data_IF_493735522416
#
_entry.id   IF_493735522416
#
_cell.length_a   1.000
_cell.length_b   1.000
_cell.length_c   1.000
_cell.angle_alpha   90.00
_cell.angle_beta   90.00
_cell.angle_gamma   90.00
#
_symmetry.space_group_name_H-M   'P 1'
#
loop_
_entity.id
_entity.type
_entity.pdbx_description
1 polymer ?
#
# COMPACT_ATOMS: atom_id res chain seq x y z
N UNK A 1 0.50 43.29 41.07
CA UNK A 1 0.94 42.00 40.85
C UNK A 1 0.36 41.76 38.83
N UNK A 2 1.29 42.60 38.17
CA UNK A 2 1.48 43.04 37.04
C UNK A 2 1.90 42.43 35.88
N UNK A 3 1.26 41.38 35.37
CA UNK A 3 1.79 39.88 34.04
C UNK A 3 1.51 41.20 32.79
N UNK A 4 3.20 41.24 32.50
CA UNK A 4 3.27 41.83 31.51
C UNK A 4 3.27 40.91 30.19
N UNK A 5 2.62 41.13 28.98
CA UNK A 5 2.12 41.01 28.03
C UNK A 5 3.81 41.06 26.90
N UNK A 6 4.44 40.08 26.58
CA UNK A 6 5.42 40.20 25.73
C UNK A 6 4.90 39.46 24.01
N UNK A 7 4.77 40.69 23.00
CA UNK A 7 4.63 40.48 22.07
C UNK A 7 5.55 39.83 21.11
N UNK A 8 5.70 38.74 20.06
CA UNK A 8 6.61 37.84 19.75
C UNK A 8 7.04 38.54 18.49
N UNK A 9 7.78 39.24 18.12
CA UNK A 9 8.69 39.64 17.55
C UNK A 9 8.87 39.12 16.03
N UNK A 10 7.92 39.83 14.92
CA UNK A 10 7.98 38.83 13.52
C UNK A 10 9.50 39.12 12.84
N UNK A 11 10.10 38.28 12.87
CA UNK A 11 11.63 38.25 11.84
C UNK A 11 11.07 38.49 10.19
N UNK A 12 11.39 39.32 10.02
CA UNK A 12 11.33 40.39 8.50
C UNK A 12 12.43 39.27 7.66
N UNK A 13 11.68 38.65 7.09
CA UNK A 13 12.96 37.50 5.97
C UNK A 13 11.89 37.31 4.57
N UNK A 14 10.83 37.70 4.84
CA UNK A 14 9.99 37.27 3.79
C UNK A 14 9.76 38.38 2.16
N UNK A 15 10.88 39.67 2.61
CA UNK A 15 10.63 40.58 1.75
C UNK A 15 11.65 40.46 0.09
N UNK A 16 12.21 39.19 0.25
CA UNK A 16 12.96 39.54 -0.90
C UNK A 16 12.56 38.18 -2.09
N UNK A 17 11.59 37.23 -1.73
CA UNK A 17 10.63 36.65 -2.76
C UNK A 17 9.96 37.48 -3.78
N UNK A 18 9.42 38.38 -3.29
CA UNK A 18 7.80 39.05 -3.88
C UNK A 18 8.72 40.07 -5.39
N UNK A 19 9.98 40.41 -5.29
CA UNK A 19 10.35 41.10 -5.92
C UNK A 19 11.14 40.55 -7.83
N UNK A 20 10.76 39.55 -8.27
CA UNK A 20 11.08 38.79 -8.89
C UNK A 20 10.34 38.50 -10.30
N UNK A 21 8.87 38.57 -9.48
CA UNK A 21 7.67 38.01 -10.31
C UNK A 21 7.11 39.64 -11.05
N UNK A 22 7.58 40.17 -10.77
CA UNK A 22 6.57 41.72 -11.42
C UNK A 22 7.93 42.25 -12.54
N UNK A 23 8.96 41.41 -12.87
CA UNK A 23 9.64 42.12 -14.25
C UNK A 23 9.60 41.31 -15.48
N UNK A 24 8.84 40.21 -15.67
CA UNK A 24 8.63 39.57 -16.59
C UNK A 24 7.06 39.72 -17.47
N UNK A 25 6.30 40.05 -16.78
CA UNK A 25 4.91 40.30 -17.23
C UNK A 25 5.22 41.94 -18.78
N UNK A 26 5.86 42.57 -18.16
CA UNK A 26 5.97 44.36 -18.89
C UNK A 26 6.58 44.26 -20.42
N UNK A 27 7.09 43.59 -21.07
CA UNK A 27 7.51 43.61 -22.29
C UNK A 27 7.43 42.30 -23.69
N UNK A 28 5.92 42.04 -23.73
CA UNK A 28 5.36 41.33 -24.94
C UNK A 28 4.03 42.30 -25.37
N UNK A 29 4.18 43.76 -25.92
CA UNK A 29 3.39 43.99 -26.60
C UNK A 29 3.92 44.05 -27.96
N UNK A 30 3.80 42.67 -28.98
CA UNK A 30 4.04 43.32 -30.40
C UNK A 30 2.49 42.85 -31.04
N UNK A 31 1.70 43.61 -31.82
CA UNK A 31 0.35 43.32 -32.36
C UNK A 31 0.06 42.40 -33.53
N UNK A 32 0.89 41.89 -33.70
CA UNK A 32 0.41 40.84 -35.18
C UNK A 32 0.86 39.53 -34.59
N UNK A 33 1.53 39.02 -33.74
CA UNK A 33 1.56 37.50 -33.63
C UNK A 33 0.72 36.68 -32.98
N UNK A 34 -0.30 37.09 -32.62
CA UNK A 34 -1.10 36.55 -31.43
C UNK A 34 -1.58 35.20 -31.48
N UNK A 35 -1.69 34.95 -33.15
CA UNK A 35 -2.51 33.20 -33.50
C UNK A 35 -1.53 32.59 -33.30
N UNK A 36 -0.29 33.04 -33.79
CA UNK A 36 1.19 31.68 -33.69
C UNK A 36 1.51 31.07 -32.53
N UNK A 37 1.55 32.74 -31.32
CA UNK A 37 1.64 32.22 -30.14
C UNK A 37 0.76 31.50 -29.36
N UNK A 38 -0.44 31.75 -29.82
CA UNK A 38 -1.67 30.68 -28.80
C UNK A 38 -1.23 29.26 -29.29
N UNK A 39 -0.64 28.95 -30.51
CA UNK A 39 -0.83 27.61 -30.89
C UNK A 39 0.39 26.96 -30.63
N UNK A 40 1.33 28.37 -30.65
CA UNK A 40 2.63 27.53 -30.06
C UNK A 40 2.64 27.20 -28.20
N UNK A 41 1.89 27.96 -27.67
CA UNK A 41 1.17 27.89 -25.71
C UNK A 41 0.60 26.50 -25.84
N UNK A 42 -0.15 26.42 -26.44
CA UNK A 42 -1.41 25.16 -26.96
C UNK A 42 -0.67 23.74 -26.61
N UNK A 43 0.76 23.55 -27.98
CA UNK A 43 1.53 22.56 -28.24
C UNK A 43 2.38 22.37 -27.17
N UNK A 44 3.26 23.35 -26.98
CA UNK A 44 4.02 23.24 -25.31
C UNK A 44 2.90 22.90 -24.17
N UNK A 45 1.76 22.82 -24.03
CA UNK A 45 1.30 22.72 -23.37
C UNK A 45 0.93 21.13 -23.22
N UNK A 46 0.36 21.14 -24.64
CA UNK A 46 0.06 19.33 -24.90
C UNK A 46 1.13 18.86 -24.72
N UNK A 47 2.36 19.00 -24.70
CA UNK A 47 3.64 18.48 -25.04
C UNK A 47 3.87 18.06 -23.36
N UNK A 48 3.44 18.79 -22.66
CA UNK A 48 4.11 19.12 -21.18
C UNK A 48 3.23 17.97 -20.46
N UNK A 49 2.15 17.34 -21.15
CA UNK A 49 0.81 16.94 -20.80
C UNK A 49 1.40 15.53 -21.12
N UNK A 50 1.53 15.18 -22.17
CA UNK A 50 2.01 14.32 -22.87
C UNK A 50 3.59 13.54 -22.15
N UNK A 51 4.40 14.42 -21.89
CA UNK A 51 5.78 14.34 -21.35
C UNK A 51 5.28 14.36 -19.83
N UNK A 52 3.83 14.22 -19.08
CA UNK A 52 4.37 13.73 -17.39
C UNK A 52 4.99 12.59 -17.12
N UNK A 53 6.44 12.11 -16.77
CA UNK A 53 6.04 10.88 -16.43
C UNK A 53 5.45 10.32 -15.64
N UNK A 54 4.79 9.24 -15.96
CA UNK A 54 3.51 8.74 -15.29
C UNK A 54 5.48 7.65 -14.72
N UNK A 55 4.76 8.59 -13.34
CA UNK A 55 6.08 7.71 -12.43
C UNK A 55 5.33 6.28 -11.91
N UNK A 56 5.79 5.29 -12.62
CA UNK A 56 5.18 4.20 -12.40
C UNK A 56 6.17 3.63 -11.51
N UNK A 57 5.46 4.01 -9.76
CA UNK A 57 6.14 2.99 -9.05
C UNK A 57 5.99 1.59 -9.10
N UNK A 58 7.08 1.32 -9.60
CA UNK A 58 7.01 -0.27 -9.93
C UNK A 58 6.84 -0.96 -8.20
N UNK A 59 5.69 -1.79 -7.74
CA UNK A 59 5.12 -2.10 -6.80
C UNK A 59 6.13 -3.39 -6.61
N UNK A 60 7.36 -3.20 -6.08
CA UNK A 60 8.17 -5.15 -5.90
C UNK A 60 7.09 -5.87 -5.82
N UNK A 61 7.22 -7.21 -6.36
CA UNK A 61 6.69 -8.54 -5.87
C UNK A 61 6.97 -8.08 -4.51
N UNK A 62 5.62 -8.81 -4.11
CA UNK A 62 5.27 -9.19 -2.45
C UNK A 62 6.64 -10.78 -2.38
N UNK A 63 7.20 -10.84 -1.61
CA UNK A 63 8.50 -11.79 -1.09
C UNK A 63 7.72 -12.71 -0.27
N UNK A 64 7.75 -14.27 -0.10
CA UNK A 64 7.15 -14.23 0.86
C UNK A 64 7.98 -14.38 2.15
N UNK A 65 9.22 -14.47 2.06
CA UNK A 65 9.76 -14.77 3.02
C UNK A 65 10.54 -13.86 4.07
N UNK A 66 10.09 -11.90 3.46
CA UNK A 66 10.20 -10.94 4.34
C UNK A 66 9.14 -10.26 4.20
N UNK A 67 7.84 -10.47 3.73
CA UNK A 67 6.59 -9.93 3.87
C UNK A 67 5.69 -10.48 4.13
N UNK A 68 5.42 -11.85 3.95
CA UNK A 68 4.07 -12.76 3.87
C UNK A 68 4.54 -13.65 5.44
N UNK A 69 5.61 -14.61 5.70
CA UNK A 69 6.17 -15.50 6.52
C UNK A 69 5.90 -14.93 7.62
N UNK A 70 6.61 -13.67 8.36
CA UNK A 70 6.08 -12.84 9.39
C UNK A 70 5.02 -13.10 10.14
N UNK A 71 3.77 -12.03 9.14
CA UNK A 71 2.92 -11.68 9.48
C UNK A 71 1.98 -13.35 9.77
N UNK A 72 1.88 -14.23 8.89
CA UNK A 72 2.10 -15.53 9.10
C UNK A 72 2.49 -16.55 10.67
N UNK A 73 3.53 -15.99 10.55
CA UNK A 73 4.32 -16.56 11.65
C UNK A 73 3.86 -16.20 13.15
N UNK A 74 3.59 -14.31 13.08
CA UNK A 74 3.05 -13.63 14.52
C UNK A 74 1.25 -13.79 14.82
N UNK A 75 0.29 -13.87 13.36
CA UNK A 75 -0.56 -13.55 13.51
C UNK A 75 -1.93 -14.86 13.54
N UNK A 76 -1.05 -16.20 12.95
CA UNK A 76 -1.90 -16.97 12.49
C UNK A 76 -0.86 -18.98 12.85
N UNK A 77 0.36 -18.60 13.17
CA UNK A 77 1.24 -20.36 13.54
C UNK A 77 0.34 -20.91 15.43
N UNK A 78 0.06 -19.75 15.57
CA UNK A 78 0.11 -20.13 16.90
C UNK A 78 -1.48 -21.20 17.34
N UNK A 79 -2.53 -20.76 16.02
CA UNK A 79 -3.57 -22.00 16.17
C UNK A 79 -3.20 -22.71 14.45
N UNK A 80 -2.75 -22.05 13.39
CA UNK A 80 -2.67 -22.86 12.45
C UNK A 80 -1.17 -23.47 12.19
N UNK A 81 -0.18 -23.37 12.93
CA UNK A 81 0.98 -24.37 13.03
C UNK A 81 1.22 -25.41 13.10
N UNK A 82 2.98 -25.45 13.61
CA UNK A 82 3.46 -26.97 13.70
C UNK A 82 2.74 -27.47 15.28
N UNK A 83 2.52 -26.98 16.43
CA UNK A 83 1.95 -27.19 17.38
C UNK A 83 0.59 -28.11 16.91
N UNK A 84 0.63 -29.12 16.70
CA UNK A 84 -0.64 -30.13 17.44
C UNK A 84 -1.65 -29.92 18.42
N UNK A 85 -0.91 -29.22 19.57
CA UNK A 85 -1.84 -29.30 20.62
C UNK A 85 -2.39 -28.36 20.63
N UNK A 86 -2.28 -26.82 19.91
CA UNK A 86 -2.55 -26.05 19.71
C UNK A 86 -3.47 -25.83 18.30
N UNK A 87 -3.18 -26.20 17.37
CA UNK A 87 -3.75 -26.52 16.39
C UNK A 87 -5.41 -26.31 16.36
N UNK A 88 -5.98 -25.41 15.83
CA UNK A 88 -6.88 -24.99 15.26
C UNK A 88 -6.94 -26.16 13.64
N UNK A 89 -8.95 -26.92 13.67
CA UNK A 89 -8.81 -26.99 12.36
C UNK A 89 -7.88 -28.04 11.50
N UNK A 90 -7.50 -28.33 12.38
CA UNK A 90 -6.05 -29.12 11.73
C UNK A 90 -5.56 -28.39 10.59
N UNK A 91 -5.58 -27.37 10.33
CA UNK A 91 -4.80 -26.46 9.41
C UNK A 91 -3.50 -25.93 9.75
N UNK A 92 -2.88 -26.33 8.86
CA UNK A 92 -1.13 -25.63 8.96
C UNK A 92 -0.95 -24.65 7.75
N UNK A 93 -0.75 -23.56 8.22
CA UNK A 93 -0.19 -22.47 6.96
C UNK A 93 1.18 -22.18 6.77
N UNK A 94 2.16 -23.26 7.91
CA UNK A 94 3.43 -22.90 7.86
C UNK A 94 3.73 -24.00 6.55
N UNK A 95 2.72 -24.91 6.11
CA UNK A 95 3.27 -25.73 4.85
C UNK A 95 2.35 -25.47 3.66
N UNK A 96 2.83 -25.06 2.41
CA UNK A 96 2.74 -25.18 1.33
C UNK A 96 1.24 -25.72 0.93
N UNK A 97 1.54 -27.37 1.24
CA UNK A 97 1.03 -28.42 0.55
C UNK A 97 -0.67 -28.10 1.25
N UNK A 98 -0.41 -27.66 2.09
CA UNK A 98 -1.99 -27.14 3.00
C UNK A 98 -2.48 -26.22 3.35
N UNK A 99 -1.45 -24.78 2.82
CA UNK A 99 -2.01 -23.51 2.73
C UNK A 99 -2.94 -23.30 1.15
N UNK A 100 -2.12 -24.51 0.44
CA UNK A 100 -3.05 -24.20 -0.75
C UNK A 100 -3.81 -25.53 -1.04
N UNK A 101 -4.71 -26.30 -0.26
CA UNK A 101 -5.06 -27.21 -0.25
C UNK A 101 -7.04 -27.02 -0.28
N UNK A 102 -6.88 -27.96 -1.23
CA UNK A 102 -8.83 -27.67 -1.14
C UNK A 102 -9.56 -28.58 -0.04
N UNK A 103 -10.24 -28.47 0.72
CA UNK A 103 -10.96 -28.34 1.82
C UNK A 103 -12.60 -28.32 1.51
N UNK A 104 -13.36 -29.33 1.73
CA UNK A 104 -14.97 -29.25 1.71
C UNK A 104 -15.17 -28.11 0.40
N UNK A 105 -14.70 -28.74 -0.16
CA UNK A 105 -15.44 -27.50 -1.82
C UNK A 105 -14.45 -26.10 -2.00
N UNK A 106 -13.63 -25.74 -0.98
CA UNK A 106 -13.43 -24.38 -0.44
C UNK A 106 -11.62 -24.56 -0.96
N UNK A 107 -11.10 -23.74 -1.30
CA UNK A 107 -9.35 -23.77 -1.16
C UNK A 107 -9.18 -22.57 0.18
N UNK A 108 -8.18 -22.85 0.72
CA UNK A 108 -7.52 -22.38 2.04
C UNK A 108 -7.15 -20.58 1.62
N UNK A 109 -5.92 -21.01 0.11
CA UNK A 109 -5.64 -20.02 -0.27
C UNK A 109 -5.75 -20.75 -1.80
N UNK A 110 -6.48 -19.71 -2.97
CA UNK A 110 -6.46 -19.79 -4.08
C UNK A 110 -5.91 -18.93 -4.70
N UNK A 111 -4.08 -19.41 -5.72
CA UNK A 111 -3.31 -18.34 -5.88
C UNK A 111 -3.86 -17.81 -7.25
N UNK A 112 -3.66 -16.61 -7.06
CA UNK A 112 -4.34 -15.31 -8.29
C UNK A 112 -5.97 -15.02 -8.11
N UNK A 113 -6.46 -15.67 -7.20
CA UNK A 113 -8.30 -15.43 -6.58
C UNK A 113 -8.49 -15.28 -4.58
N UNK A 114 -8.38 -13.67 -4.45
CA UNK A 114 -8.49 -13.47 -2.82
C UNK A 114 -9.67 -13.42 -2.23
N UNK A 115 -10.72 -13.22 -3.35
CA UNK A 115 -12.19 -13.39 -3.33
C UNK A 115 -12.01 -14.82 -3.23
N UNK A 116 -11.99 -15.95 -3.46
CA UNK A 116 -12.03 -17.34 -3.77
C UNK A 116 -11.14 -17.79 -2.64
N UNK A 117 -10.16 -17.34 -1.84
CA UNK A 117 -9.44 -17.75 -0.50
C UNK A 117 -10.38 -17.92 0.37
N UNK A 118 -10.23 -18.93 1.19
CA UNK A 118 -10.80 -18.70 2.35
C UNK A 118 -10.09 -18.34 3.48
N UNK A 119 -8.77 -17.95 3.45
CA UNK A 119 -8.06 -17.20 4.59
C UNK A 119 -8.54 -15.55 4.37
N UNK A 120 -8.47 -15.21 2.80
CA UNK A 120 -9.09 -13.67 2.93
C UNK A 120 -10.16 -12.94 3.11
N UNK A 121 -11.10 -14.36 2.90
CA UNK A 121 -12.85 -14.74 3.04
C UNK A 121 -13.06 -14.25 4.86
N UNK A 122 -11.97 -14.68 5.29
CA UNK A 122 -11.81 -14.94 7.17
C UNK A 122 -10.93 -13.78 7.45
N UNK A 123 -9.89 -12.93 7.02
CA UNK A 123 -9.64 -12.23 8.17
C UNK A 123 -9.85 -10.80 7.46
N UNK A 124 -10.88 -10.88 6.10
CA UNK A 124 -11.98 -9.65 5.48
C UNK A 124 -13.34 -9.85 6.37
N UNK A 125 -13.99 -11.13 7.40
CA UNK A 125 -15.45 -11.14 7.32
C UNK A 125 -16.02 -9.70 8.92
N UNK A 126 -16.70 -9.53 8.33
CA UNK A 126 -17.69 -8.82 8.99
C UNK A 126 -18.26 -9.14 10.18
N UNK A 127 -18.76 -10.25 10.40
CA UNK A 127 -19.13 -10.87 11.50
C UNK A 127 -18.07 -11.18 12.13
N UNK A 128 -17.96 -11.02 13.64
CA UNK A 128 -17.11 -11.62 14.33
C UNK A 128 -16.62 -13.22 14.75
N UNK A 129 -17.83 -13.94 14.83
CA UNK A 129 -17.87 -15.28 14.46
C UNK A 129 -17.26 -16.11 13.28
N UNK A 130 -17.28 -15.16 12.40
CA UNK A 130 -16.22 -15.53 11.19
C UNK A 130 -14.51 -14.93 10.97
N UNK A 131 -14.58 -14.31 11.60
CA UNK A 131 -13.47 -13.52 11.60
C UNK A 131 -12.19 -14.29 12.22
N UNK A 132 -11.07 -14.14 11.32
CA UNK A 132 -9.57 -14.61 11.91
C UNK A 132 -9.15 -13.46 11.51
N UNK A 133 -7.37 -13.14 12.73
CA UNK A 133 -8.07 -14.21 14.28
C UNK A 133 -9.14 -13.86 15.01
N UNK A 134 -9.69 -14.70 15.60
CA UNK A 134 -11.04 -14.17 16.49
C UNK A 134 -10.95 -13.33 17.31
N UNK A 135 -12.08 -12.26 17.43
CA UNK A 135 -11.88 -10.67 17.87
C UNK A 135 -11.63 -11.30 19.60
N UNK A 136 -12.37 -12.02 20.32
CA UNK A 136 -11.82 -12.40 21.35
C UNK A 136 -10.24 -12.37 21.83
N UNK A 137 -9.42 -12.48 20.84
CA UNK A 137 -7.92 -13.25 20.75
C UNK A 137 -7.50 -11.69 20.92
N UNK A 138 -6.27 -11.40 21.58
CA UNK A 138 -5.20 -10.39 21.91
C UNK A 138 -4.67 -9.94 20.36
N UNK A 139 -4.70 -11.04 19.04
CA UNK A 139 -4.09 -10.81 17.87
C UNK A 139 -4.89 -9.97 17.16
N UNK A 140 -4.43 -9.41 16.16
CA UNK A 140 -5.27 -8.57 15.05
C UNK A 140 -4.10 -8.45 14.07
N UNK A 141 -4.61 -8.63 13.17
CA UNK A 141 -4.47 -7.72 12.01
C UNK A 141 -4.45 -6.48 11.05
N UNK A 142 -3.26 -5.69 10.85
CA UNK A 142 -3.47 -4.23 10.52
C UNK A 142 -3.92 -4.28 9.63
N UNK A 143 -4.68 -3.27 8.52
CA UNK A 143 -5.10 -3.20 7.01
C UNK A 143 -3.91 -3.17 6.16
N UNK A 144 -2.81 -2.49 6.46
CA UNK A 144 -1.77 -2.95 6.00
C UNK A 144 -0.97 -4.30 5.57
N UNK A 145 -1.04 -5.49 6.30
CA UNK A 145 -1.09 -6.67 6.81
C UNK A 145 -1.94 -7.45 5.65
N UNK A 146 -3.15 -7.32 6.06
CA UNK A 146 -4.90 -7.71 4.92
C UNK A 146 -4.56 -7.22 3.72
N UNK A 147 -3.59 -6.02 3.51
CA UNK A 147 -3.42 -5.96 1.77
C UNK A 147 -2.66 -6.38 1.33
N UNK A 148 -1.63 -6.64 2.22
CA UNK A 148 -0.21 -7.60 1.71
C UNK A 148 -0.33 -8.93 1.47
N UNK A 149 -1.49 -9.67 2.12
CA UNK A 149 -1.42 -10.67 1.90
C UNK A 149 -2.55 -10.69 1.01
N UNK A 150 -3.87 -10.28 0.64
CA UNK A 150 -4.37 -9.98 -0.20
C UNK A 150 -3.67 -10.27 -2.21
N UNK A 151 -2.82 -8.98 -1.91
CA UNK A 151 -1.52 -8.70 -2.82
C UNK A 151 -0.80 -9.98 -3.41
N UNK A 152 -0.44 -10.58 -2.23
CA UNK A 152 0.52 -12.06 -2.67
C UNK A 152 -0.33 -13.11 -2.90
N UNK A 153 -1.42 -13.10 -2.43
CA UNK A 153 -2.49 -13.88 -3.26
C UNK A 153 -2.86 -13.75 -5.01
N UNK A 154 -3.19 -12.51 -4.95
CA UNK A 154 -3.44 -11.80 -6.32
C UNK A 154 -2.18 -12.60 -7.16
N UNK A 155 -1.20 -12.01 -6.74
CA UNK A 155 0.25 -12.41 -7.30
C UNK A 155 1.01 -13.93 -7.66
N UNK A 156 -0.79 -14.57 -6.85
CA UNK A 156 -0.03 -16.17 -7.18
C UNK A 156 0.71 -16.71 -5.97
N UNK A 157 0.01 -16.42 -4.95
CA UNK A 157 0.66 -16.68 -3.32
C UNK A 157 1.52 -17.73 -3.81
N UNK A 158 2.69 -16.52 -4.71
CA UNK A 158 4.36 -17.74 -5.04
C UNK A 158 4.63 -18.01 -3.51
N UNK A 159 4.87 -19.23 -2.94
CA UNK A 159 5.68 -19.55 -1.90
C UNK A 159 7.33 -20.03 -1.85
N UNK A 160 8.39 -18.83 -1.88
CA UNK A 160 9.62 -18.75 -2.23
C UNK A 160 10.12 -18.95 -0.69
N UNK A 161 10.44 -20.45 -0.29
CA UNK A 161 11.37 -20.44 0.69
C UNK A 161 12.49 -19.37 0.71
N UNK A 162 13.13 -18.88 1.69
CA UNK A 162 14.40 -18.45 2.12
C UNK A 162 15.79 -19.42 1.61
N UNK A 163 16.07 -18.31 0.66
CA UNK A 163 17.56 -19.17 0.13
C UNK A 163 18.09 -20.12 0.76
N UNK A 164 18.42 -19.88 1.80
CA UNK A 164 19.10 -20.99 3.03
C UNK A 164 18.44 -22.17 3.26
N UNK A 165 16.82 -22.23 2.49
CA UNK A 165 16.44 -23.65 3.04
C UNK A 165 16.23 -24.40 1.95
N UNK A 166 16.90 -23.83 0.30
CA UNK A 166 16.95 -24.95 -1.05
C UNK A 166 18.17 -25.50 -1.01
#
# INVERSE_FOLDING_TARGET
>A
MILSLQKPVISNRDTRLRMTFHILASKCILPSARADYIHLCYTVLLLALVASPFCQVLADDVDFGRDIQPILSDKCYACHGPDEKQRKADLRLDLKTSALAERDGYFIISPGQSSESRLYQRITAEHTKDLMPPFDSEISLSRAEVDLLKRWIEEGAKWKGHWSFT
#
